data_IF_412014199179
#
_entry.id   IF_412014199179
#
_cell.length_a   1.000
_cell.length_b   1.000
_cell.length_c   1.000
_cell.angle_alpha   90.00
_cell.angle_beta   90.00
_cell.angle_gamma   90.00
#
_symmetry.space_group_name_H-M   'P 1'
#
loop_
_entity.id
_entity.type
_entity.pdbx_description
1 polymer ?
#
# COMPACT_ATOMS: atom_id res chain seq x y z
N UNK A 1 6.61 -8.86 18.77
CA UNK A 1 6.42 -9.84 17.81
C UNK A 1 7.78 -8.90 16.63
N UNK A 2 8.40 -9.96 15.63
CA UNK A 2 9.36 -9.64 14.46
C UNK A 2 8.50 -8.78 13.84
N UNK A 3 9.16 -7.84 13.06
CA UNK A 3 8.68 -6.98 11.66
C UNK A 3 8.48 -7.74 10.90
N UNK A 4 7.29 -7.57 10.03
CA UNK A 4 6.84 -8.38 8.90
C UNK A 4 7.28 -7.45 7.68
N UNK A 5 8.24 -7.48 7.12
CA UNK A 5 8.79 -6.38 6.17
C UNK A 5 8.72 -6.87 4.61
N UNK A 6 8.05 -6.24 3.92
CA UNK A 6 7.60 -6.47 2.84
C UNK A 6 8.24 -5.38 1.83
N UNK A 7 8.26 -5.92 0.51
CA UNK A 7 8.52 -5.39 -0.74
C UNK A 7 7.14 -4.03 -1.99
N UNK A 8 6.95 -3.19 -2.03
CA UNK A 8 6.09 -2.74 -3.19
C UNK A 8 6.56 -3.44 -4.52
N UNK A 9 5.84 -3.76 -5.59
CA UNK A 9 6.05 -4.11 -6.79
C UNK A 9 7.24 -3.59 -7.32
N UNK A 10 7.61 -3.33 -8.37
CA UNK A 10 8.44 -3.04 -9.04
C UNK A 10 9.71 -2.47 -8.35
N UNK A 11 9.95 -2.46 -7.09
CA UNK A 11 10.97 -1.91 -6.41
C UNK A 11 12.33 -3.11 -6.59
N UNK A 12 12.19 -4.40 -6.99
CA UNK A 12 13.19 -5.06 -7.50
C UNK A 12 13.18 -5.36 -8.88
N UNK A 13 12.47 -4.67 -9.67
CA UNK A 13 12.62 -4.50 -11.17
C UNK A 13 13.42 -3.13 -11.43
N UNK A 14 14.09 -3.00 -12.70
CA UNK A 14 14.38 -1.72 -13.51
C UNK A 14 13.52 -0.76 -13.35
N UNK A 15 13.72 0.57 -13.25
CA UNK A 15 12.70 1.37 -13.31
C UNK A 15 12.04 1.92 -14.40
N UNK A 16 10.88 2.08 -14.74
CA UNK A 16 10.81 2.17 -16.07
C UNK A 16 9.75 3.27 -16.53
N UNK A 17 10.39 4.06 -17.83
CA UNK A 17 9.90 5.21 -17.95
C UNK A 17 9.89 6.38 -17.16
N UNK A 18 11.36 6.10 -16.04
CA UNK A 18 11.67 7.02 -14.85
C UNK A 18 10.40 6.97 -13.84
N UNK A 19 9.64 6.38 -13.54
CA UNK A 19 8.24 6.08 -13.07
C UNK A 19 8.85 5.50 -12.22
N UNK A 20 9.01 5.80 -10.80
CA UNK A 20 9.22 5.55 -9.22
C UNK A 20 8.22 4.00 -9.04
N UNK A 21 6.98 4.25 -9.46
CA UNK A 21 5.82 3.24 -9.55
C UNK A 21 5.45 2.77 -11.29
N UNK A 22 5.66 1.66 -11.05
CA UNK A 22 4.51 1.58 -12.14
C UNK A 22 4.45 -0.19 -12.28
N UNK A 23 4.06 -1.04 -13.00
CA UNK A 23 4.06 -2.42 -13.09
C UNK A 23 4.90 -2.99 -14.06
N UNK A 24 5.60 -3.74 -13.08
CA UNK A 24 6.93 -4.28 -14.21
C UNK A 24 6.18 -5.63 -15.42
N UNK A 25 6.43 -5.15 -16.03
CA UNK A 25 5.71 -5.91 -17.21
C UNK A 25 6.56 -7.19 -17.74
N UNK A 26 7.70 -6.87 -17.87
CA UNK A 26 9.20 -7.57 -18.45
C UNK A 26 9.50 -8.56 -17.54
N UNK A 27 9.15 -8.21 -16.32
CA UNK A 27 10.74 -8.23 -15.39
C UNK A 27 9.47 -9.44 -13.69
N UNK A 28 8.27 -8.93 -13.87
CA UNK A 28 7.45 -9.07 -12.66
C UNK A 28 7.62 -10.66 -11.92
N UNK A 29 7.90 -11.59 -12.85
CA UNK A 29 8.73 -12.71 -11.82
C UNK A 29 9.59 -13.04 -11.68
N UNK A 30 10.15 -12.39 -12.17
CA UNK A 30 11.91 -12.21 -11.84
C UNK A 30 12.09 -11.32 -10.22
N UNK A 31 11.24 -10.96 -9.77
CA UNK A 31 11.07 -10.07 -8.53
C UNK A 31 10.72 -10.82 -7.37
N UNK A 32 10.13 -11.89 -7.54
CA UNK A 32 9.96 -12.73 -6.50
C UNK A 32 11.42 -13.92 -6.35
N UNK A 33 11.53 -14.16 -7.32
CA UNK A 33 13.11 -14.83 -7.58
C UNK A 33 13.74 -13.76 -6.42
N UNK A 34 14.08 -12.45 -7.02
CA UNK A 34 15.46 -11.78 -6.06
C UNK A 34 14.39 -11.36 -4.96
N UNK A 35 13.56 -11.07 -4.42
CA UNK A 35 12.86 -11.50 -2.89
C UNK A 35 12.91 -12.44 -2.10
N UNK A 36 13.01 -13.59 -2.34
CA UNK A 36 13.54 -14.95 -2.17
C UNK A 36 15.11 -14.52 -1.86
N UNK A 37 15.75 -14.17 -2.43
CA UNK A 37 16.92 -14.27 -2.42
C UNK A 37 17.76 -13.33 -1.12
N UNK A 38 17.12 -12.43 -0.82
CA UNK A 38 16.84 -10.89 -0.01
C UNK A 38 16.46 -11.18 0.82
N UNK A 39 15.84 -12.51 1.32
CA UNK A 39 14.85 -13.02 2.49
C UNK A 39 13.73 -11.89 3.08
N UNK A 40 13.18 -11.16 1.72
CA UNK A 40 11.66 -10.69 1.95
C UNK A 40 11.00 -11.67 0.84
N UNK A 41 9.35 -12.15 2.28
CA UNK A 41 8.88 -12.83 1.85
C UNK A 41 7.63 -12.47 1.50
N UNK A 42 7.33 -10.78 1.47
CA UNK A 42 6.24 -10.41 1.47
C UNK A 42 6.85 -9.49 0.15
N UNK A 43 5.49 -9.42 -0.88
CA UNK A 43 5.31 -8.32 -2.15
C UNK A 43 4.04 -7.77 -2.06
N UNK A 44 3.98 -6.71 -2.06
CA UNK A 44 2.53 -5.90 -1.97
C UNK A 44 2.17 -5.70 -4.00
N UNK A 45 1.22 -6.41 -4.48
CA UNK A 45 1.30 -5.75 -6.09
C UNK A 45 0.68 -4.85 -6.31
N UNK A 46 0.83 -4.27 -7.78
CA UNK A 46 0.76 -3.09 -8.07
C UNK A 46 -0.09 -3.17 -9.69
N UNK A 47 -1.26 -2.25 -9.44
CA UNK A 47 -2.37 -2.72 -10.61
C UNK A 47 -2.50 -1.07 -11.00
N UNK A 48 -1.98 -0.61 -12.10
CA UNK A 48 -2.40 0.66 -12.92
C UNK A 48 -3.28 0.67 -14.20
N UNK A 49 -3.23 1.55 -14.84
CA UNK A 49 -4.45 1.69 -15.89
C UNK A 49 -3.60 0.65 -17.50
N UNK A 50 -2.06 0.65 -17.20
CA UNK A 50 -1.96 0.56 -17.87
C UNK A 50 -1.70 -1.18 -18.95
N UNK A 51 -2.65 -1.27 -19.87
CA UNK A 51 -3.23 -3.01 -20.02
C UNK A 51 -3.41 -3.92 -19.09
N UNK A 52 -4.51 -2.46 -17.87
CA UNK A 52 -5.30 -3.32 -17.41
C UNK A 52 -5.56 -4.82 -17.27
N UNK A 53 -6.66 -4.91 -18.39
CA UNK A 53 -6.73 -6.13 -17.86
C UNK A 53 -5.85 -7.36 -18.81
N UNK A 54 -4.70 -7.21 -18.78
CA UNK A 54 -3.40 -8.09 -19.30
C UNK A 54 -2.92 -8.44 -18.23
N UNK A 55 -2.98 -7.19 -16.69
CA UNK A 55 -2.68 -7.64 -15.42
C UNK A 55 -2.53 -8.94 -15.08
N UNK A 56 -1.15 -10.02 -14.78
CA UNK A 56 -1.56 -11.01 -14.29
C UNK A 56 -2.31 -11.59 -13.15
N UNK A 57 -2.61 -10.43 -12.60
CA UNK A 57 -3.65 -10.57 -11.33
C UNK A 57 -5.24 -11.20 -11.49
N UNK A 58 -5.36 -10.08 -12.82
CA UNK A 58 -7.02 -10.45 -13.49
C UNK A 58 -6.72 -11.74 -14.35
N UNK A 59 -5.64 -11.46 -15.27
CA UNK A 59 -5.84 -12.68 -16.64
C UNK A 59 -5.17 -13.63 -16.34
N UNK A 60 -3.87 -14.20 -15.28
CA UNK A 60 -3.07 -15.33 -15.30
C UNK A 60 -2.48 -15.38 -14.26
N UNK A 61 -4.09 -15.50 -12.83
CA UNK A 61 -3.61 -15.28 -11.05
C UNK A 61 -3.06 -16.70 -10.84
N UNK A 62 -3.17 -18.10 -11.74
CA UNK A 62 -2.76 -19.71 -11.49
C UNK A 62 -0.97 -19.51 -11.65
N UNK A 63 -0.63 -18.39 -12.74
CA UNK A 63 0.47 -18.32 -12.96
C UNK A 63 0.91 -17.40 -11.75
N UNK A 64 0.50 -16.55 -11.14
CA UNK A 64 1.12 -15.94 -9.98
C UNK A 64 1.32 -17.19 -8.83
N UNK A 65 0.26 -17.84 -8.44
CA UNK A 65 -0.18 -18.92 -7.37
C UNK A 65 1.44 -19.97 -7.52
N UNK A 66 1.91 -20.44 -8.85
CA UNK A 66 3.01 -21.18 -9.20
C UNK A 66 4.02 -20.15 -8.51
N UNK A 67 4.19 -19.14 -9.01
CA UNK A 67 5.87 -18.10 -8.60
C UNK A 67 5.95 -18.21 -6.82
N UNK A 68 4.62 -17.81 -6.67
CA UNK A 68 4.58 -17.51 -4.87
C UNK A 68 4.99 -18.82 -4.46
N UNK A 69 4.40 -20.12 -4.76
CA UNK A 69 4.93 -20.97 -4.11
C UNK A 69 6.25 -21.68 -4.43
N UNK A 70 7.00 -21.60 -5.21
CA UNK A 70 7.87 -22.19 -5.78
C UNK A 70 8.92 -20.95 -5.60
N UNK A 71 8.69 -19.76 -4.90
CA UNK A 71 10.01 -19.29 -3.91
C UNK A 71 9.81 -18.50 -2.50
N UNK A 72 8.73 -18.95 -1.94
CA UNK A 72 7.87 -19.30 -0.98
C UNK A 72 7.94 -17.61 -0.64
N UNK A 73 6.86 -16.85 -1.63
CA UNK A 73 6.24 -15.55 -1.26
C UNK A 73 5.14 -15.87 -1.06
N UNK A 74 4.51 -14.41 -0.51
CA UNK A 74 3.08 -13.86 -0.29
C UNK A 74 2.71 -12.65 -0.59
N UNK A 75 1.31 -12.84 -1.17
CA UNK A 75 1.15 -11.11 -1.64
C UNK A 75 -0.05 -10.92 -0.71
N UNK A 76 -0.14 -10.64 0.43
CA UNK A 76 -1.59 -10.02 1.25
C UNK A 76 -2.14 -8.85 0.51
N UNK A 77 -1.20 -8.19 0.25
CA UNK A 77 -2.12 -6.87 0.06
C UNK A 77 -1.77 -6.26 -1.25
N UNK A 78 -2.59 -5.59 -2.19
CA UNK A 78 -2.37 -5.00 -3.66
C UNK A 78 -2.54 -3.65 -3.73
N UNK A 79 -2.17 -2.55 -4.19
CA UNK A 79 -2.42 -0.95 -4.36
C UNK A 79 -2.70 -0.78 -5.51
N UNK A 80 -4.12 0.05 -5.87
CA UNK A 80 -4.65 0.02 -6.49
C UNK A 80 -4.33 1.11 -7.47
N UNK A 81 -3.33 1.97 -7.93
CA UNK A 81 -3.41 2.59 -9.32
C UNK A 81 -4.35 2.96 -9.83
N UNK A 82 -4.36 2.09 -10.29
CA UNK A 82 -6.03 2.03 -11.21
C UNK A 82 -6.91 2.99 -10.85
N UNK A 83 -7.54 2.99 -9.88
CA UNK A 83 -8.67 3.96 -9.24
C UNK A 83 -7.71 5.32 -8.84
N UNK A 84 -6.65 5.69 -8.08
CA UNK A 84 -6.22 6.67 -8.47
C UNK A 84 -5.55 7.75 -9.72
N UNK A 85 -5.66 6.63 -10.79
CA UNK A 85 -5.73 6.96 -12.03
C UNK A 85 -7.00 7.46 -12.63
N UNK A 86 -8.47 6.72 -12.47
CA UNK A 86 -9.81 6.61 -12.55
C UNK A 86 -10.75 6.68 -11.34
N UNK A 87 -10.60 8.13 -10.82
CA UNK A 87 -11.41 7.54 -9.59
C UNK A 87 -12.78 8.48 -9.91
N UNK A 88 -13.92 7.91 -9.05
CA UNK A 88 -15.53 7.59 -9.52
C UNK A 88 -16.11 8.78 -9.70
N UNK A 89 -15.38 10.14 -9.09
CA UNK A 89 -16.11 10.96 -9.61
C UNK A 89 -15.58 12.56 -11.02
N UNK A 90 -14.52 11.69 -11.61
CA UNK A 90 -13.81 11.73 -12.62
C UNK A 90 -14.33 10.86 -14.16
N UNK A 91 -14.49 9.98 -13.65
CA UNK A 91 -14.28 8.71 -14.55
C UNK A 91 -16.01 7.84 -14.73
N UNK A 92 -16.30 7.44 -15.49
CA UNK A 92 -17.47 6.59 -15.65
C UNK A 92 -17.48 5.39 -14.98
N UNK A 93 -18.68 5.26 -13.40
CA UNK A 93 -18.64 4.66 -12.59
C UNK A 93 -18.98 3.33 -12.71
N UNK A 94 -19.49 2.82 -13.90
CA UNK A 94 -19.75 1.35 -14.16
C UNK A 94 -18.39 0.60 -14.08
N UNK A 95 -17.36 1.53 -15.20
CA UNK A 95 -16.22 1.26 -15.69
C UNK A 95 -15.21 0.97 -14.68
N UNK A 96 -15.26 1.58 -13.52
CA UNK A 96 -14.53 1.86 -12.09
C UNK A 96 -14.79 0.71 -11.31
N UNK A 97 -16.41 0.68 -11.35
CA UNK A 97 -16.98 -0.53 -10.60
C UNK A 97 -16.64 -2.15 -10.86
N UNK A 98 -16.47 -2.16 -12.06
CA UNK A 98 -15.90 -3.30 -13.40
C UNK A 98 -14.65 -3.28 -12.79
N UNK A 99 -13.61 -2.46 -12.75
CA UNK A 99 -12.32 -2.51 -12.99
C UNK A 99 -11.80 -3.45 -11.34
N UNK A 100 -12.50 -2.89 -10.39
CA UNK A 100 -12.18 -3.30 -9.11
C UNK A 100 -12.82 -4.30 -8.88
N UNK A 101 -14.29 -4.68 -9.24
CA UNK A 101 -14.53 -6.27 -9.33
C UNK A 101 -13.57 -7.24 -9.90
N UNK A 102 -13.20 -6.71 -11.16
CA UNK A 102 -12.39 -7.76 -11.63
C UNK A 102 -10.72 -7.98 -10.76
N UNK A 103 -10.08 -6.44 -10.27
CA UNK A 103 -9.03 -6.54 -8.77
C UNK A 103 -9.41 -7.48 -7.92
N UNK A 104 -10.87 -7.75 -7.33
CA UNK A 104 -11.30 -8.22 -6.25
C UNK A 104 -11.45 -10.07 -6.10
N UNK A 105 -11.46 -10.09 -7.36
CA UNK A 105 -11.93 -11.30 -8.24
C UNK A 105 -9.93 -12.36 -8.27
N UNK A 106 -9.68 -11.49 -8.61
CA UNK A 106 -7.53 -11.85 -8.85
C UNK A 106 -7.54 -11.96 -7.04
N UNK A 107 -7.58 -10.94 -6.56
CA UNK A 107 -6.96 -10.92 -4.94
C UNK A 107 -7.66 -12.53 -4.45
N UNK A 108 -9.25 -12.78 -4.49
CA UNK A 108 -9.90 -13.92 -4.36
C UNK A 108 -8.82 -15.06 -4.66
N UNK A 109 -8.51 -15.06 -5.98
CA UNK A 109 -7.85 -16.42 -6.83
C UNK A 109 -5.97 -16.50 -6.23
N UNK A 110 -5.51 -15.06 -5.81
CA UNK A 110 -4.27 -15.69 -4.85
C UNK A 110 -3.74 -15.54 -3.58
N UNK A 111 -5.57 -15.58 -3.12
CA UNK A 111 -5.65 -15.63 -2.05
C UNK A 111 -5.14 -14.04 -0.56
N UNK A 112 -5.01 -13.34 -1.84
CA UNK A 112 -4.73 -11.71 -0.89
C UNK A 112 -6.12 -11.04 -0.67
N UNK A 113 -5.47 -10.15 0.77
CA UNK A 113 -6.79 -9.52 1.38
C UNK A 113 -6.86 -8.02 1.80
N UNK A 114 -5.82 -7.35 1.58
CA UNK A 114 -6.34 -6.28 1.44
C UNK A 114 -5.70 -5.13 0.34
N UNK A 115 -7.32 -4.91 -0.40
CA UNK A 115 -6.98 -3.93 -1.58
C UNK A 115 -6.69 -2.40 -0.93
N UNK A 116 -5.17 -1.37 -1.07
CA UNK A 116 -5.24 -0.23 -1.21
C UNK A 116 -5.91 0.50 -1.90
N UNK A 117 -6.37 1.45 -1.45
CA UNK A 117 -6.92 2.61 -2.29
C UNK A 117 -6.70 3.94 -2.14
N UNK A 118 -6.04 4.65 -3.17
CA UNK A 118 -5.04 5.40 -2.85
C UNK A 118 -6.02 6.71 -3.30
N UNK A 119 -6.15 7.71 -2.34
CA UNK A 119 -7.10 8.67 -2.21
C UNK A 119 -6.10 9.94 -1.96
N UNK A 120 -5.12 10.41 -3.11
CA UNK A 120 -4.19 10.82 -2.84
C UNK A 120 -3.95 11.52 -4.43
N UNK A 121 -2.80 12.94 -4.38
CA UNK A 121 -2.63 13.06 -5.91
C UNK A 121 -3.79 13.73 -6.58
N UNK A 122 -4.22 12.34 -8.20
CA UNK A 122 -5.49 12.45 -8.96
C UNK A 122 -6.88 12.04 -8.28
N UNK A 123 -6.62 11.35 -7.00
CA UNK A 123 -7.67 11.10 -6.29
C UNK A 123 -8.12 11.66 -4.97
N UNK A 124 -7.07 12.19 -4.84
CA UNK A 124 -7.74 13.60 -3.37
C UNK A 124 -9.30 13.59 -3.50
N UNK A 125 -9.62 13.74 -2.21
CA UNK A 125 -10.89 14.08 -1.64
C UNK A 125 -11.20 15.72 -1.90
N UNK A 126 -11.57 16.18 -2.80
CA UNK A 126 -11.63 17.88 -3.05
C UNK A 126 -13.03 18.08 -1.95
N UNK A 127 -13.71 17.54 -2.16
CA UNK A 127 -14.89 18.28 -1.54
C UNK A 127 -15.94 16.76 -0.88
N UNK A 128 -17.20 17.43 -0.20
CA UNK A 128 -18.19 16.71 0.33
C UNK A 128 -18.56 15.84 -0.35
N UNK A 129 -19.02 15.90 -1.73
CA UNK A 129 -19.48 15.38 -2.84
C UNK A 129 -18.32 14.27 -3.36
N UNK A 130 -17.05 14.32 -3.79
CA UNK A 130 -16.34 13.07 -4.05
C UNK A 130 -16.17 12.20 -2.84
N UNK A 131 -16.53 12.43 -1.58
CA UNK A 131 -16.54 11.67 -0.22
C UNK A 131 -17.34 11.35 -0.02
N UNK A 132 -18.51 12.16 -0.46
CA UNK A 132 -20.32 10.69 -1.02
C UNK A 132 -19.99 9.54 -1.71
N UNK A 133 -19.53 10.34 -2.81
CA UNK A 133 -19.76 9.31 -4.15
C UNK A 133 -18.88 7.79 -3.59
N UNK A 134 -17.38 8.35 -3.26
CA UNK A 134 -16.43 7.32 -2.52
C UNK A 134 -17.10 5.99 -1.89
N UNK A 135 -18.08 6.85 -0.68
CA UNK A 135 -18.89 6.13 0.64
C UNK A 135 -20.03 5.16 -0.24
N UNK A 136 -20.93 6.05 -1.24
CA UNK A 136 -21.67 4.95 -1.90
C UNK A 136 -21.43 3.87 -2.87
N UNK A 137 -20.30 4.13 -2.95
CA UNK A 137 -19.40 3.45 -3.84
C UNK A 137 -18.54 2.14 -3.72
N UNK A 138 -18.30 2.31 -2.62
CA UNK A 138 -17.38 1.19 -1.66
C UNK A 138 -18.66 0.54 -0.52
N UNK A 139 -19.76 1.24 -0.44
CA UNK A 139 -21.02 1.03 0.66
C UNK A 139 -21.61 -0.11 -0.40
N UNK A 140 -22.18 0.15 -1.94
CA UNK A 140 -22.28 -1.18 -2.65
C UNK A 140 -21.91 -2.30 -2.89
N UNK A 141 -20.12 -2.00 -2.62
CA UNK A 141 -19.31 -3.18 -2.98
C UNK A 141 -18.95 -4.44 -1.62
N UNK A 142 -19.96 -3.68 -0.46
CA UNK A 142 -19.41 -4.94 0.54
C UNK A 142 -20.06 -6.10 0.64
N UNK A 143 -20.94 -6.32 -0.19
CA UNK A 143 -21.55 -7.85 -0.30
C UNK A 143 -20.24 -8.59 -1.00
N UNK A 144 -19.59 -7.83 -2.24
CA UNK A 144 -18.32 -8.56 -2.59
C UNK A 144 -17.12 -9.09 -1.90
N UNK A 145 -16.70 -7.37 -1.21
CA UNK A 145 -15.80 -7.81 -0.45
C UNK A 145 -16.31 -8.68 0.96
N UNK A 146 -17.23 -9.17 1.02
CA UNK A 146 -17.51 -9.72 2.27
C UNK A 146 -17.43 -10.95 2.04
N UNK A 147 -17.90 -11.86 1.36
CA UNK A 147 -18.14 -12.86 0.28
C UNK A 147 -16.87 -13.33 0.10
N UNK A 148 -15.69 -12.25 -0.05
CA UNK A 148 -14.12 -13.23 -0.09
C UNK A 148 -13.79 -12.93 0.91
N UNK A 149 -13.99 -12.12 1.74
CA UNK A 149 -13.29 -11.96 3.25
C UNK A 149 -11.81 -11.26 3.25
N UNK A 150 -12.41 -10.17 2.16
CA UNK A 150 -10.96 -9.24 1.49
C UNK A 150 -11.42 -7.76 2.57
N UNK A 151 -10.61 -6.65 2.43
CA UNK A 151 -10.38 -5.47 3.21
C UNK A 151 -10.03 -4.50 2.15
N UNK A 152 -10.20 -3.22 2.49
CA UNK A 152 -9.81 -1.87 1.91
C UNK A 152 -9.28 -1.24 2.65
N UNK A 153 -8.39 -0.79 2.13
CA UNK A 153 -7.53 -0.14 2.93
C UNK A 153 -7.04 1.63 2.37
N UNK A 154 -7.89 2.23 2.76
CA UNK A 154 -8.10 3.97 2.49
C UNK A 154 -6.37 4.48 2.55
N UNK A 155 -5.39 5.17 1.56
CA UNK A 155 -4.29 5.79 1.72
C UNK A 155 -4.97 7.38 1.63
N UNK A 156 -5.16 8.21 2.24
CA UNK A 156 -5.52 9.95 2.02
C UNK A 156 -4.50 10.89 2.39
N UNK A 157 -4.33 11.96 1.85
CA UNK A 157 -3.93 12.98 2.16
C UNK A 157 -5.02 14.04 3.04
N UNK A 158 -6.24 13.71 3.37
CA UNK A 158 -7.04 14.28 4.56
C UNK A 158 -6.13 14.65 5.92
N UNK A 159 -6.15 15.26 6.59
CA UNK A 159 -5.72 15.60 7.57
C UNK A 159 -6.02 14.76 8.49
N UNK A 160 -5.65 14.46 10.12
CA UNK A 160 -5.78 13.70 10.62
C UNK A 160 -7.54 13.92 11.30
N UNK A 161 -8.46 14.27 11.42
CA UNK A 161 -9.42 15.05 11.85
C UNK A 161 -10.68 14.76 10.50
N UNK A 162 -10.37 14.95 9.62
CA UNK A 162 -11.22 14.57 8.11
C UNK A 162 -10.53 13.28 7.78
N UNK A 163 -9.96 12.56 8.11
CA UNK A 163 -10.11 11.21 7.85
C UNK A 163 -10.44 10.26 8.34
N UNK A 164 -10.17 10.72 10.09
CA UNK A 164 -11.09 9.83 10.86
C UNK A 164 -12.84 9.97 10.48
N UNK A 165 -12.96 11.36 10.21
CA UNK A 165 -14.46 11.51 9.83
C UNK A 165 -14.87 10.40 8.99
N UNK A 166 -14.05 10.45 7.77
CA UNK A 166 -14.24 9.66 6.64
C UNK A 166 -14.57 8.08 6.93
N UNK A 167 -13.03 7.96 7.61
CA UNK A 167 -13.37 6.57 7.98
C UNK A 167 -14.46 5.60 9.25
N UNK A 168 -14.73 6.83 9.79
CA UNK A 168 -15.60 6.04 10.70
C UNK A 168 -16.79 6.15 10.02
N UNK A 169 -17.33 6.18 8.76
CA UNK A 169 -18.47 5.97 8.09
C UNK A 169 -18.17 4.52 7.71
N UNK A 170 -17.20 3.85 7.60
CA UNK A 170 -17.10 2.58 7.14
C UNK A 170 -16.92 1.01 7.90
N UNK A 171 -17.52 0.36 8.22
CA UNK A 171 -17.44 -0.62 8.64
C UNK A 171 -16.23 -1.05 9.08
N UNK A 172 -15.37 -1.11 10.47
CA UNK A 172 -13.93 -1.79 10.71
C UNK A 172 -13.70 -3.11 10.09
N UNK A 173 -14.88 -3.69 10.13
CA UNK A 173 -14.30 -5.68 9.53
C UNK A 173 -13.65 -5.51 8.33
N UNK A 174 -14.41 -4.62 7.63
CA UNK A 174 -13.96 -4.36 5.54
C UNK A 174 -13.12 -3.40 5.93
N UNK A 175 -13.22 -1.89 6.41
CA UNK A 175 -12.56 -0.93 6.04
C UNK A 175 -11.42 -0.86 6.95
N UNK A 176 -10.09 -0.38 6.18
CA UNK A 176 -9.38 0.14 7.60
C UNK A 176 -8.74 1.62 6.61
N UNK A 177 -7.21 1.80 7.16
CA UNK A 177 -6.17 2.83 6.83
C UNK A 177 -4.79 2.03 6.05
N UNK A 178 -4.59 2.40 4.92
CA UNK A 178 -3.14 2.16 4.22
C UNK A 178 -2.21 3.39 5.28
N UNK A 179 -1.57 3.47 6.12
CA UNK A 179 -0.09 4.56 6.80
C UNK A 179 0.41 4.75 6.19
N UNK A 180 0.36 5.47 5.14
CA UNK A 180 1.79 5.87 4.29
C UNK A 180 2.72 6.57 5.19
N UNK A 181 3.68 6.60 5.88
CA UNK A 181 4.61 7.28 6.76
C UNK A 181 5.18 8.22 5.97
N UNK A 182 6.11 8.17 4.62
CA UNK A 182 6.04 9.50 3.82
C UNK A 182 5.12 10.37 3.73
N UNK A 183 4.40 10.19 3.32
CA UNK A 183 2.96 10.89 2.92
C UNK A 183 2.75 11.75 4.07
N UNK A 184 2.32 11.41 5.08
CA UNK A 184 1.86 11.79 6.30
C UNK A 184 3.57 12.61 6.94
N UNK A 185 4.30 12.44 6.82
CA UNK A 185 5.46 13.23 6.82
C UNK A 185 5.48 14.38 6.62
N UNK A 186 5.46 14.52 5.31
CA UNK A 186 5.49 15.54 3.96
C UNK A 186 4.52 16.19 4.18
N UNK A 187 3.32 15.67 4.84
CA UNK A 187 2.10 16.91 4.68
C UNK A 187 2.31 17.48 5.96
N UNK A 188 3.45 17.23 6.86
CA UNK A 188 3.69 18.10 8.31
C UNK A 188 2.68 17.23 9.28
N UNK A 189 2.06 16.31 9.07
CA UNK A 189 0.94 15.84 10.21
C UNK A 189 1.84 15.25 11.38
N UNK A 190 0.95 15.53 12.71
CA UNK A 190 1.45 15.23 13.62
C UNK A 190 1.14 13.18 14.34
N UNK A 191 2.60 12.17 14.53
CA UNK A 191 1.95 11.11 14.16
C UNK A 191 1.23 10.62 15.87
N UNK A 192 1.72 11.69 16.58
CA UNK A 192 -0.01 11.06 18.00
C UNK A 192 -1.06 11.70 17.90
N UNK A 193 -1.38 12.66 16.73
CA UNK A 193 -2.89 13.01 16.59
C UNK A 193 -3.14 12.10 15.61
N UNK A 194 -2.39 11.97 14.77
CA UNK A 194 -3.04 10.82 13.88
C UNK A 194 -3.47 9.48 14.43
N UNK A 195 -2.61 8.99 14.87
CA UNK A 195 -3.04 7.66 15.70
C UNK A 195 -3.93 7.46 16.72
N UNK A 196 -3.92 9.20 17.54
CA UNK A 196 -5.45 9.35 18.43
C UNK A 196 -6.35 9.18 17.49
N UNK A 197 -6.79 9.81 16.31
CA UNK A 197 -7.82 9.86 15.31
C UNK A 197 -8.37 8.42 14.98
N UNK A 198 -7.38 7.80 14.40
CA UNK A 198 -7.60 6.29 13.58
C UNK A 198 -6.62 5.37 13.77
N UNK A 199 -5.79 4.98 15.01
CA UNK A 199 -4.54 4.14 14.96
C UNK A 199 -5.18 2.99 14.39
N UNK A 200 -5.91 2.94 15.60
CA UNK A 200 -6.87 1.48 15.59
C UNK A 200 -7.47 1.44 14.58
N UNK A 201 -7.69 1.91 13.33
CA UNK A 201 -7.82 1.41 12.18
C UNK A 201 -6.97 1.52 11.04
N UNK A 202 -5.56 1.27 10.63
CA UNK A 202 -4.46 1.49 10.45
C UNK A 202 -4.58 -0.28 10.24
N UNK A 203 -4.29 -1.05 9.01
CA UNK A 203 -4.77 -2.16 8.97
C UNK A 203 -3.58 -2.76 7.53
N UNK A 204 -2.59 -1.83 6.88
CA UNK A 204 -1.69 -1.54 6.34
C UNK A 204 -0.40 -0.21 6.47
N UNK A 205 0.74 -0.81 6.24
CA UNK A 205 1.65 0.65 6.22
C UNK A 205 2.27 0.53 5.25
N UNK A 206 3.12 1.55 4.29
CA UNK A 206 3.92 1.91 3.38
C UNK A 206 5.06 2.62 4.42
N UNK A 207 6.25 2.12 3.91
CA UNK A 207 7.48 2.69 4.90
C UNK A 207 8.05 3.42 3.59
N UNK A 208 8.04 4.77 3.83
CA UNK A 208 8.49 5.67 2.64
C UNK A 208 9.11 6.99 3.56
N UNK A 209 9.99 7.10 3.61
CA UNK A 209 10.31 9.06 3.68
C UNK A 209 10.25 9.85 2.90
N UNK A 210 10.44 11.41 3.33
CA UNK A 210 9.61 11.99 2.40
C UNK A 210 10.47 13.75 3.46
N UNK A 211 11.09 14.79 2.36
CA UNK A 211 10.98 15.66 3.05
C UNK A 211 9.79 16.70 3.69
N UNK A 212 9.27 17.29 4.47
CA UNK A 212 8.02 18.24 4.29
C UNK A 212 7.74 18.94 3.15
N UNK A 213 6.63 19.21 2.76
CA UNK A 213 6.16 19.56 1.06
C UNK A 213 7.43 19.09 0.15
N UNK A 214 8.35 17.81 0.05
CA UNK A 214 9.38 17.46 -0.44
C UNK A 214 8.89 16.17 -1.46
N UNK A 215 9.97 16.15 -2.13
CA UNK A 215 10.18 14.56 -2.58
C UNK A 215 10.17 13.62 -2.15
N UNK A 216 10.38 12.25 -1.97
CA UNK A 216 10.41 10.86 -1.35
C UNK A 216 12.11 10.76 -1.34
N UNK A 217 13.03 10.74 -0.43
CA UNK A 217 14.29 10.78 0.18
C UNK A 217 14.69 9.00 0.51
N UNK A 218 15.92 8.45 0.41
CA UNK A 218 16.10 7.48 1.26
C UNK A 218 15.98 7.14 2.57
N UNK A 219 15.66 6.16 3.24
CA UNK A 219 14.80 6.22 4.22
C UNK A 219 16.15 6.86 5.51
N UNK A 220 15.73 7.32 6.14
CA UNK A 220 16.63 7.96 7.25
C UNK A 220 17.01 9.25 6.48
N UNK A 221 16.79 9.71 5.59
CA UNK A 221 17.52 11.16 5.31
C UNK A 221 15.89 11.80 5.39
N UNK A 222 14.91 11.92 5.66
CA UNK A 222 13.64 12.59 5.36
C UNK A 222 13.36 13.58 6.26
N UNK A 223 12.15 13.51 6.88
CA UNK A 223 11.44 14.18 7.58
C UNK A 223 10.50 13.21 8.64
N UNK A 224 10.26 12.09 8.32
CA UNK A 224 9.58 10.95 9.14
C UNK A 224 10.20 10.42 10.40
N UNK A 225 9.31 10.39 11.60
CA UNK A 225 9.94 9.90 12.49
C UNK A 225 9.54 8.18 12.87
N UNK A 226 10.46 7.81 12.24
CA UNK A 226 10.15 5.89 12.15
C UNK A 226 9.83 5.46 13.79
N UNK A 227 10.78 5.52 14.72
CA UNK A 227 11.02 5.16 15.79
C UNK A 227 9.50 5.31 16.50
N UNK A 228 9.24 6.88 16.47
CA UNK A 228 8.43 7.32 17.52
C UNK A 228 6.69 6.61 16.86
N UNK A 229 6.93 6.44 15.37
CA UNK A 229 5.70 5.71 14.81
C UNK A 229 5.67 3.80 14.97
N UNK A 230 6.72 3.96 14.71
CA UNK A 230 6.88 2.51 15.36
C UNK A 230 6.28 2.13 16.84
N UNK A 231 7.03 2.86 17.59
CA UNK A 231 5.83 2.73 19.27
C UNK A 231 4.22 2.98 18.93
N UNK A 232 4.03 3.75 18.55
CA UNK A 232 2.60 4.16 18.40
C UNK A 232 1.44 2.59 17.79
N UNK A 233 2.46 2.24 16.26
CA UNK A 233 2.05 1.00 15.95
C UNK A 233 1.71 0.04 16.71
N UNK A 234 3.18 -0.46 17.71
CA UNK A 234 3.15 -1.34 18.58
C UNK A 234 2.00 -0.80 19.87
N UNK A 235 2.37 -0.21 20.40
CA UNK A 235 1.04 0.49 21.32
C UNK A 235 -1.15 0.31 20.77
N UNK A 236 -0.59 -0.11 19.82
CA UNK A 236 -2.57 -0.06 18.68
C UNK A 236 -2.58 -1.80 18.52
N UNK A 237 -1.35 -2.33 19.19
CA UNK A 237 -1.05 -3.75 18.62
C UNK A 237 -1.01 -3.88 16.87
N UNK A 238 -0.45 -3.27 16.25
CA UNK A 238 -0.40 -3.49 14.36
C UNK A 238 0.72 -4.85 14.99
N UNK A 239 -0.02 -5.56 14.12
CA UNK A 239 0.59 -6.94 13.47
C UNK A 239 0.42 -7.36 11.81
N UNK A 240 -0.07 -6.18 11.45
CA UNK A 240 0.05 -6.08 9.70
C UNK A 240 1.70 -6.01 8.97
N UNK A 241 1.70 -5.75 7.35
CA UNK A 241 2.72 -5.57 7.21
C UNK A 241 3.27 -4.62 6.93
N UNK A 242 5.06 -3.82 6.85
CA UNK A 242 5.41 -2.62 6.74
C UNK A 242 6.05 -2.57 5.32
N UNK A 243 5.87 -2.23 4.44
CA UNK A 243 5.60 -2.53 2.87
C UNK A 243 6.73 -1.19 2.54
N UNK A 244 7.98 -1.66 2.27
CA UNK A 244 9.21 -0.42 1.49
C UNK A 244 8.91 -0.24 0.19
N UNK A 245 7.76 0.78 0.26
CA UNK A 245 7.51 1.79 -1.18
C UNK A 245 8.65 3.40 -1.07
N UNK A 246 9.47 2.68 -0.80
CA UNK A 246 11.37 3.62 -0.64
C UNK A 246 11.45 4.18 -1.89
N UNK A 247 12.53 5.18 -2.04
CA UNK A 247 13.19 5.36 -2.99
C UNK A 247 14.02 4.78 -3.45
N UNK A 248 14.15 4.96 -4.78
CA UNK A 248 15.18 4.37 -5.78
C UNK A 248 16.64 4.72 -5.52
N UNK A 249 17.60 3.50 -5.90
CA UNK A 249 18.62 3.72 -6.07
C UNK A 249 19.19 4.46 -7.45
N UNK A 250 19.96 5.71 -6.90
CA UNK A 250 21.07 7.16 -7.77
C UNK A 250 21.68 5.88 -8.45
N UNK A 251 22.24 4.69 -8.05
CA UNK A 251 23.30 4.19 -9.14
C UNK A 251 22.87 2.99 -9.73
N UNK A 252 21.61 2.62 -9.57
CA UNK A 252 21.03 1.17 -10.22
C UNK A 252 21.27 0.02 -9.13
N UNK A 253 21.88 0.29 -7.90
CA UNK A 253 21.93 -0.57 -6.36
C UNK A 253 21.07 -1.25 -6.12
N UNK A 254 19.07 -1.20 -6.68
CA UNK A 254 17.96 -0.66 -6.27
C UNK A 254 18.05 -2.29 -4.69
N UNK A 255 18.53 -3.34 -5.39
CA UNK A 255 19.14 -4.97 -4.19
C UNK A 255 19.43 -4.54 -3.00
N UNK A 256 20.56 -4.19 -3.14
CA UNK A 256 21.31 -3.61 -1.90
C UNK A 256 20.98 -2.83 -1.28
N UNK A 257 19.94 -1.25 -1.74
CA UNK A 257 19.69 -0.30 -1.00
C UNK A 257 18.15 -1.36 -0.35
N UNK A 258 17.26 -2.03 -1.12
CA UNK A 258 16.32 -3.08 -0.19
C UNK A 258 16.61 -3.96 0.38
N UNK A 259 18.02 -4.39 1.00
CA UNK A 259 18.32 -5.26 2.05
C UNK A 259 18.77 -4.34 2.98
N UNK A 260 19.56 -2.83 2.91
CA UNK A 260 19.91 -2.00 3.53
C UNK A 260 18.27 -1.24 4.35
N UNK A 261 17.48 -1.46 3.81
CA UNK A 261 16.53 -0.50 4.20
C UNK A 261 15.33 -1.80 5.26
N UNK A 262 15.13 -3.05 4.42
CA UNK A 262 14.86 -4.26 5.65
C UNK A 262 15.41 -4.54 6.34
N UNK A 263 16.72 -4.68 7.06
CA UNK A 263 17.54 -4.20 7.78
C UNK A 263 17.22 -3.28 8.93
N UNK A 264 16.84 -2.04 8.28
CA UNK A 264 17.04 -0.69 9.06
C UNK A 264 15.57 -0.33 9.75
N UNK A 265 14.56 -1.25 9.19
CA UNK A 265 13.29 -1.47 9.44
C UNK A 265 13.09 -2.18 10.57
N UNK A 266 13.84 -3.25 10.24
CA UNK A 266 13.77 -4.17 11.64
C UNK A 266 14.61 -3.57 12.94
N UNK A 267 15.80 -3.14 12.37
CA UNK A 267 16.51 -2.68 13.98
C UNK A 267 15.48 -1.42 14.45
N UNK A 268 14.75 -0.82 13.46
CA UNK A 268 13.84 0.60 14.72
C UNK A 268 12.42 0.00 14.95
N UNK A 269 12.03 -1.07 14.19
CA UNK A 269 10.90 -1.76 15.06
C UNK A 269 11.34 -2.43 16.45
N UNK A 270 12.61 -3.04 16.37
CA UNK A 270 13.11 -3.51 17.62
C UNK A 270 13.37 -2.66 18.75
N UNK A 271 13.92 -1.59 18.15
CA UNK A 271 13.91 -0.33 19.40
C UNK A 271 12.79 0.19 19.72
N UNK A 272 12.02 0.16 19.15
CA UNK A 272 10.99 1.02 19.86
C UNK A 272 10.22 -0.28 20.52
N UNK A 273 10.17 -1.51 20.79
CA UNK A 273 9.84 -2.15 22.05
C UNK A 273 10.68 -1.42 23.39
N UNK A 274 11.85 -1.50 23.36
CA UNK A 274 12.33 -0.75 24.22
C UNK A 274 11.94 0.35 25.25
N UNK A 275 11.24 1.00 24.40
CA UNK A 275 10.95 2.48 24.87
C UNK A 275 9.41 2.40 25.03
#
# INVERSE_FOLDING_TARGET
>A
MLAKVGVMQGRLSPMINNRIQQFPWDSWPSEFVLASKIDIKIIEWTIDTIEFYKNPLINQPDQINLIMDKNDISIPSVTCDYFMENPPWKTDLKLVKKGISSILQGMRNIKSKILVIPLVDNSSLPDSASVKIVEDFFTDLVPEISQNKLQIAFESDLNPKKLSEFICKFDKNYFGINYDIGNSSSLGFNPKEEFNAYGSRIINVHVKDRKLNGITVPLGEGDADFLGIFRLLQKENYEGNLILQTARSKEGKDIEVLVRYKNLVEDWWEEAKIG
#
